data_IF_792905980490
#
_entry.id   IF_792905980490
#
_cell.length_a   1.000
_cell.length_b   1.000
_cell.length_c   1.000
_cell.angle_alpha   90.00
_cell.angle_beta   90.00
_cell.angle_gamma   90.00
#
_symmetry.space_group_name_H-M   'P 1'
#
loop_
_entity.id
_entity.type
_entity.pdbx_description
1 polymer ?
#
# COMPACT_ATOMS: atom_id res chain seq x y z
N UNK A 1 3.47 -11.31 20.37
CA UNK A 1 2.35 -9.46 19.83
C UNK A 1 3.08 -8.65 19.24
N UNK A 2 2.63 -8.01 17.62
CA UNK A 2 3.60 -7.22 16.97
C UNK A 2 2.56 -7.40 15.64
N UNK A 3 2.91 -6.48 14.97
CA UNK A 3 2.72 -6.10 13.15
C UNK A 3 3.57 -6.71 12.22
N UNK A 4 4.82 -7.17 12.81
CA UNK A 4 5.94 -7.70 12.01
C UNK A 4 6.46 -7.09 10.64
N UNK A 5 6.18 -5.46 10.90
CA UNK A 5 6.72 -4.71 10.17
C UNK A 5 8.46 -4.63 9.46
N UNK A 6 8.96 -5.90 9.08
CA UNK A 6 9.74 -5.54 8.55
C UNK A 6 10.75 -7.20 8.16
N UNK A 7 10.87 -6.89 6.91
CA UNK A 7 11.24 -8.39 6.32
C UNK A 7 12.19 -9.21 7.07
N UNK A 8 13.09 -8.56 8.06
CA UNK A 8 14.34 -9.33 8.65
C UNK A 8 13.78 -10.62 9.98
N UNK A 9 12.59 -10.35 9.99
CA UNK A 9 11.89 -11.45 10.89
C UNK A 9 11.74 -12.95 10.24
N UNK A 10 11.54 -12.80 8.87
CA UNK A 10 11.17 -13.73 7.99
C UNK A 10 11.42 -13.98 6.36
N UNK A 11 12.25 -13.21 6.03
CA UNK A 11 13.09 -13.17 4.91
C UNK A 11 13.55 -14.65 4.53
N UNK A 12 14.12 -15.68 5.76
CA UNK A 12 14.56 -17.10 5.43
C UNK A 12 13.47 -17.93 5.05
N UNK A 13 11.79 -17.18 5.40
CA UNK A 13 10.90 -18.11 5.13
C UNK A 13 10.10 -17.17 4.28
N UNK A 14 10.35 -16.42 3.80
CA UNK A 14 9.36 -15.18 2.87
C UNK A 14 9.09 -16.15 1.89
N UNK A 15 8.73 -17.02 1.30
CA UNK A 15 7.94 -17.47 0.18
C UNK A 15 7.04 -18.31 0.81
N UNK A 16 7.06 -19.29 1.94
CA UNK A 16 6.58 -19.64 3.16
C UNK A 16 5.53 -18.75 3.15
N UNK A 17 5.71 -17.53 4.06
CA UNK A 17 5.16 -16.52 4.56
C UNK A 17 3.85 -15.70 3.23
N UNK A 18 4.38 -15.94 2.22
CA UNK A 18 4.03 -15.00 1.12
C UNK A 18 2.51 -16.43 0.30
N UNK A 19 2.51 -17.57 1.03
CA UNK A 19 2.03 -18.79 0.42
C UNK A 19 0.82 -19.21 1.87
N UNK A 20 1.52 -18.86 2.65
CA UNK A 20 0.46 -18.93 3.96
C UNK A 20 -0.53 -17.70 4.05
N UNK A 21 0.11 -16.91 3.26
CA UNK A 21 -1.32 -15.30 3.44
C UNK A 21 -1.48 -15.09 2.05
N UNK A 22 -1.61 -16.35 1.17
CA UNK A 22 -2.70 -16.13 -0.10
C UNK A 22 -4.00 -15.77 0.46
N UNK A 23 -4.66 -15.06 -0.49
CA UNK A 23 -6.41 -14.45 -0.57
C UNK A 23 -7.18 -15.76 -0.74
N UNK A 24 -8.13 -15.79 -0.16
CA UNK A 24 -9.51 -16.68 -0.50
C UNK A 24 -9.28 -16.72 -2.49
N UNK A 25 -9.76 -17.70 -3.54
CA UNK A 25 -10.05 -17.72 -4.73
C UNK A 25 -11.29 -16.68 -5.14
N UNK A 26 -12.06 -16.67 -3.54
CA UNK A 26 -13.26 -15.98 -4.67
C UNK A 26 -12.96 -14.29 -4.30
N UNK A 27 -12.08 -13.87 -3.30
CA UNK A 27 -11.73 -12.70 -2.85
C UNK A 27 -10.89 -12.31 -4.52
N UNK A 28 -9.75 -13.47 -4.93
CA UNK A 28 -8.49 -13.21 -5.61
C UNK A 28 -9.04 -12.63 -6.92
N UNK A 29 -10.12 -13.99 -6.97
CA UNK A 29 -11.10 -14.12 -8.81
C UNK A 29 -11.71 -12.42 -9.06
N UNK A 30 -12.59 -12.03 -8.08
CA UNK A 30 -13.41 -10.73 -7.90
C UNK A 30 -12.12 -9.28 -8.13
N UNK A 31 -10.92 -9.78 -7.57
CA UNK A 31 -10.36 -8.40 -7.47
C UNK A 31 -9.21 -8.63 -9.05
N UNK A 32 -9.37 -9.85 -9.29
CA UNK A 32 -8.83 -10.10 -10.78
C UNK A 32 -9.44 -8.98 -12.10
N UNK A 33 -11.03 -9.31 -11.80
CA UNK A 33 -12.15 -8.46 -12.77
C UNK A 33 -12.20 -7.44 -12.38
N UNK A 34 -11.37 -6.45 -11.33
CA UNK A 34 -11.60 -5.03 -11.54
C UNK A 34 -9.89 -4.82 -12.03
N UNK A 35 -8.95 -5.36 -11.51
CA UNK A 35 -7.52 -5.29 -11.89
C UNK A 35 -7.22 -4.85 -13.28
N UNK A 36 -7.84 -5.73 -13.84
CA UNK A 36 -7.60 -5.92 -15.54
C UNK A 36 -8.20 -5.05 -16.39
N UNK A 37 -8.92 -4.03 -15.69
CA UNK A 37 -9.57 -2.40 -16.30
C UNK A 37 -8.64 -1.36 -16.15
N UNK A 38 -7.38 -1.58 -15.54
CA UNK A 38 -6.11 -0.41 -15.39
C UNK A 38 -4.90 -1.09 -16.26
N UNK A 39 -4.36 0.12 -16.25
CA UNK A 39 -3.21 -0.24 -16.98
C UNK A 39 -2.27 0.12 -15.99
N UNK A 40 -1.21 -0.71 -15.60
CA UNK A 40 -0.29 -0.88 -14.73
C UNK A 40 -0.29 0.19 -13.33
N UNK A 41 -1.62 -0.32 -13.01
CA UNK A 41 -2.15 0.47 -11.94
C UNK A 41 -1.20 1.00 -10.74
N UNK A 42 -0.96 1.79 -9.83
CA UNK A 42 -0.21 2.38 -8.52
C UNK A 42 -1.11 2.41 -7.58
N UNK A 43 -0.32 1.67 -6.71
CA UNK A 43 -1.43 1.29 -5.57
C UNK A 43 -1.42 2.39 -4.59
N UNK A 44 -2.12 3.45 -3.67
CA UNK A 44 -2.03 4.65 -3.00
C UNK A 44 -2.68 4.31 -1.91
N UNK A 45 -2.54 4.31 -0.50
CA UNK A 45 -2.67 4.03 0.64
C UNK A 45 -2.60 5.23 1.43
N UNK A 46 -4.53 5.51 1.96
CA UNK A 46 -4.22 7.25 2.85
C UNK A 46 -4.94 6.34 4.27
N UNK A 47 -4.49 6.01 4.90
CA UNK A 47 -4.81 6.37 6.63
C UNK A 47 -5.12 7.87 7.21
N UNK A 48 -6.72 7.74 7.61
CA UNK A 48 -6.96 8.98 8.80
C UNK A 48 -7.34 8.54 9.95
N UNK A 49 -8.63 7.84 9.59
CA UNK A 49 -9.35 7.59 10.55
C UNK A 49 -8.97 7.69 12.10
N UNK A 50 -8.99 6.54 12.54
CA UNK A 50 -7.74 6.42 14.16
C UNK A 50 -6.78 7.38 14.52
N UNK A 51 -6.28 7.63 12.79
CA UNK A 51 -4.69 8.68 13.62
C UNK A 51 -4.89 9.90 13.10
N UNK A 52 -6.47 10.64 13.01
CA UNK A 52 -6.87 12.04 13.53
C UNK A 52 -7.44 12.45 14.74
N UNK A 53 -7.30 11.14 15.42
CA UNK A 53 -7.76 11.61 16.97
C UNK A 53 -6.40 11.10 17.94
N UNK A 54 -5.35 10.16 17.49
CA UNK A 54 -3.97 9.35 18.05
C UNK A 54 -2.54 9.89 16.93
N UNK A 55 -2.95 11.12 16.73
CA UNK A 55 -1.60 11.37 16.07
C UNK A 55 -0.14 12.09 16.43
N UNK A 56 -0.30 11.83 18.19
CA UNK A 56 0.73 11.96 18.98
C UNK A 56 1.44 10.34 18.46
N UNK A 57 0.86 9.40 18.19
CA UNK A 57 1.67 8.27 18.47
C UNK A 57 1.55 7.87 16.60
N UNK A 58 0.45 7.73 15.94
CA UNK A 58 0.13 7.35 14.32
C UNK A 58 -0.20 8.47 13.52
N UNK A 59 0.79 9.67 13.13
CA UNK A 59 0.00 10.82 12.94
C UNK A 59 -0.34 10.95 11.55
N UNK A 60 -1.45 11.50 10.63
CA UNK A 60 -1.53 11.12 9.36
C UNK A 60 -0.96 11.70 8.58
N UNK A 61 -0.64 11.38 7.48
CA UNK A 61 0.52 12.00 6.63
C UNK A 61 -0.40 13.10 5.64
N UNK A 62 0.29 14.18 5.65
CA UNK A 62 -0.04 15.40 4.53
C UNK A 62 -0.10 15.09 2.73
N UNK A 63 -0.84 15.83 2.53
CA UNK A 63 -0.75 16.23 0.81
C UNK A 63 0.22 15.63 0.00
N UNK A 64 1.13 16.82 1.16
CA UNK A 64 2.39 16.54 0.51
C UNK A 64 3.10 16.08 0.17
N UNK A 65 3.24 14.58 1.21
CA UNK A 65 4.20 13.64 0.60
C UNK A 65 3.57 12.79 -0.19
N UNK A 66 2.01 12.65 -0.42
CA UNK A 66 1.34 11.81 -1.26
C UNK A 66 1.42 12.63 -2.97
N UNK A 67 1.55 13.91 -3.07
CA UNK A 67 2.17 14.72 -4.24
C UNK A 67 3.54 14.70 -4.14
N UNK A 68 4.62 14.60 -3.20
CA UNK A 68 5.75 14.23 -3.40
C UNK A 68 5.83 12.51 -4.73
N UNK A 69 5.33 11.80 -3.65
CA UNK A 69 5.24 10.33 -4.24
C UNK A 69 5.18 10.17 -5.63
N UNK A 70 3.27 11.09 -5.55
CA UNK A 70 3.36 10.99 -7.34
C UNK A 70 4.34 11.30 -8.48
N UNK A 71 4.82 12.34 -7.75
CA UNK A 71 5.21 13.13 -8.69
C UNK A 71 6.95 12.43 -9.20
N UNK A 72 6.94 11.07 -8.46
CA UNK A 72 8.07 9.54 -8.77
C UNK A 72 7.64 8.71 -9.71
N UNK A 73 6.29 9.81 -10.49
CA UNK A 73 5.98 8.58 -11.77
C UNK A 73 5.27 9.26 -13.26
N UNK A 74 5.16 8.63 -14.01
CA UNK A 74 4.48 9.19 -14.98
C UNK A 74 3.09 10.01 -14.55
N UNK A 75 3.37 11.35 -15.21
CA UNK A 75 1.44 11.88 -14.87
C UNK A 75 0.53 11.45 -15.33
N UNK A 76 0.48 10.13 -16.31
CA UNK A 76 -0.59 9.70 -16.97
C UNK A 76 -1.03 8.29 -16.19
N UNK A 77 -0.13 7.86 -15.21
CA UNK A 77 -0.15 6.57 -14.79
C UNK A 77 -1.58 6.52 -14.02
N UNK A 78 -2.18 5.37 -13.95
CA UNK A 78 -3.46 5.40 -13.06
C UNK A 78 -3.39 4.91 -11.82
N UNK A 79 -4.14 5.69 -10.64
CA UNK A 79 -3.67 5.50 -9.85
C UNK A 79 -5.50 4.52 -8.87
N UNK A 80 -4.93 3.77 -8.25
CA UNK A 80 -5.88 3.14 -6.71
C UNK A 80 -5.54 3.55 -5.32
N UNK A 81 -6.71 4.75 -5.05
CA UNK A 81 -6.73 5.01 -3.41
C UNK A 81 -7.60 4.21 -2.89
N UNK A 82 -6.38 3.78 -2.16
CA UNK A 82 -7.38 3.16 -0.65
C UNK A 82 -7.23 3.66 0.67
N UNK A 83 -8.54 3.80 1.25
CA UNK A 83 -8.46 4.60 2.60
C UNK A 83 -9.73 4.10 3.31
N UNK A 84 -9.80 4.37 4.68
CA UNK A 84 -10.72 4.30 5.36
C UNK A 84 -11.17 5.79 6.34
N UNK A 85 -11.34 6.65 4.81
CA UNK A 85 -11.68 7.87 4.72
C UNK A 85 -12.06 8.59 3.34
N UNK A 86 -12.60 7.75 2.34
CA UNK A 86 -13.00 7.64 1.23
C UNK A 86 -13.78 9.29 1.03
N UNK A 87 -14.65 9.49 1.21
CA UNK A 87 -15.07 10.70 1.36
C UNK A 87 -14.24 11.97 1.58
N UNK A 88 -13.02 11.94 2.72
CA UNK A 88 -11.94 13.12 2.24
C UNK A 88 -11.19 12.82 1.41
N UNK A 89 -10.57 11.78 0.55
CA UNK A 89 -10.21 11.24 -0.53
C UNK A 89 -11.02 12.10 -1.59
N UNK A 90 -11.77 12.17 -1.73
CA UNK A 90 -13.10 12.62 -2.79
C UNK A 90 -12.69 14.26 -3.37
N UNK A 91 -12.81 15.12 -2.06
CA UNK A 91 -12.60 16.03 -1.49
C UNK A 91 -11.61 16.47 -1.70
N UNK A 92 -10.00 15.98 -2.40
CA UNK A 92 -9.11 16.75 -2.09
C UNK A 92 -8.42 17.21 -4.49
N UNK A 93 -8.58 18.04 -3.94
CA UNK A 93 -8.00 18.51 -5.76
C UNK A 93 -7.34 17.80 -6.42
N UNK A 94 -5.89 17.08 -5.43
CA UNK A 94 -4.88 16.56 -5.50
C UNK A 94 -5.51 15.48 -6.49
N UNK A 95 -6.79 14.72 -6.42
CA UNK A 95 -7.15 13.13 -6.65
C UNK A 95 -8.43 13.85 -7.56
N UNK A 96 -8.89 15.19 -8.28
CA UNK A 96 -9.68 15.15 -9.58
C UNK A 96 -9.72 14.81 -10.33
N UNK A 97 -8.00 14.75 -10.78
CA UNK A 97 -8.30 13.79 -12.13
C UNK A 97 -8.51 12.42 -12.24
N UNK A 98 -9.01 11.87 -13.91
CA UNK A 98 -9.64 11.23 -13.72
C UNK A 98 -8.97 10.04 -13.87
N UNK A 99 -7.42 10.08 -13.86
CA UNK A 99 -6.72 8.79 -13.75
C UNK A 99 -7.01 8.02 -11.97
N UNK A 100 -7.26 8.69 -11.14
CA UNK A 100 -7.38 8.62 -9.79
C UNK A 100 -8.83 7.97 -9.66
N UNK A 101 -8.98 6.16 -9.70
CA UNK A 101 -10.27 6.10 -8.82
C UNK A 101 -9.78 5.40 -7.49
N UNK A 102 -10.96 5.92 -6.72
CA UNK A 102 -11.00 5.41 -5.28
C UNK A 102 -12.01 4.09 -5.14
N UNK A 103 -11.14 3.35 -4.61
CA UNK A 103 -11.65 2.04 -4.13
C UNK A 103 -12.98 2.65 -3.32
N UNK A 104 -14.05 1.24 -4.17
CA UNK A 104 -15.01 1.23 -2.66
C UNK A 104 -15.22 0.12 -2.61
N UNK A 105 -13.99 -0.72 -2.19
CA UNK A 105 -14.27 -2.00 -1.98
C UNK A 105 -15.30 -2.31 -0.76
N UNK A 106 -15.57 -4.13 -0.86
CA UNK A 106 -16.33 -4.45 0.29
C UNK A 106 -15.66 -4.58 1.27
N UNK A 107 -14.95 -4.45 1.98
CA UNK A 107 -14.24 -4.78 2.93
C UNK A 107 -12.58 -5.06 2.72
N UNK A 108 -11.64 -5.00 4.15
CA UNK A 108 -10.23 -4.40 4.40
C UNK A 108 -9.60 -6.20 3.46
N UNK A 109 -10.70 -7.25 3.22
CA UNK A 109 -9.74 -8.19 2.43
C UNK A 109 -9.25 -8.09 0.94
N UNK A 110 -10.70 -7.55 0.31
CA UNK A 110 -10.39 -7.20 -1.22
C UNK A 110 -10.27 -6.39 -0.95
N UNK A 111 -9.72 -5.10 -0.29
CA UNK A 111 -8.86 -3.56 -0.53
C UNK A 111 -7.26 -4.27 -0.56
N UNK A 112 -6.79 -4.99 0.47
CA UNK A 112 -5.81 -5.69 0.49
C UNK A 112 -5.47 -6.80 -0.55
N UNK A 113 -6.42 -7.12 -1.29
CA UNK A 113 -5.97 -7.93 -2.12
C UNK A 113 -5.66 -7.56 -3.40
N UNK A 114 -6.98 -6.31 -3.57
CA UNK A 114 -6.95 -5.67 -4.98
C UNK A 114 -5.57 -4.73 -5.03
N UNK A 115 -5.32 -3.97 -4.33
CA UNK A 115 -3.66 -3.53 -3.21
C UNK A 115 -2.88 -4.25 -3.86
N UNK A 116 -2.61 -5.72 -3.74
CA UNK A 116 -1.45 -6.15 -4.19
C UNK A 116 -1.21 -6.48 -5.28
N UNK A 117 -2.55 -6.17 -5.88
CA UNK A 117 -2.22 -6.84 -7.39
C UNK A 117 -1.84 -5.33 -8.48
N UNK A 118 -2.15 -4.65 -7.50
CA UNK A 118 -1.18 -3.14 -8.11
C UNK A 118 -0.01 -3.68 -8.61
N UNK A 119 1.08 -2.34 -9.64
CA UNK A 119 2.20 -2.59 -10.32
C UNK A 119 3.31 -1.59 -8.99
N UNK A 120 2.79 -0.39 -8.68
CA UNK A 120 3.96 0.05 -7.93
C UNK A 120 2.90 0.80 -6.72
N UNK A 121 3.52 1.28 -5.41
CA UNK A 121 2.85 1.42 -4.39
C UNK A 121 3.36 2.81 -3.85
N UNK A 122 2.59 3.48 -2.84
CA UNK A 122 2.69 5.02 -2.34
C UNK A 122 1.70 4.40 -1.27
N UNK A 123 2.63 3.85 -0.33
CA UNK A 123 2.34 3.11 1.26
C UNK A 123 1.81 4.88 2.25
N UNK A 124 1.20 4.71 3.29
CA UNK A 124 0.75 5.30 4.35
C UNK A 124 1.85 4.50 5.28
N UNK A 125 1.92 5.10 6.62
CA UNK A 125 2.30 4.42 7.76
C UNK A 125 1.55 3.93 8.73
N UNK A 126 1.16 2.26 7.75
CA UNK A 126 0.21 1.61 8.13
C UNK A 126 0.70 0.43 7.99
N UNK A 127 0.57 -0.20 8.97
CA UNK A 127 0.86 -2.53 8.63
C UNK A 127 0.01 -3.01 7.81
N UNK A 128 -1.23 -2.54 7.45
CA UNK A 128 -1.97 -2.65 6.65
C UNK A 128 -1.47 -2.34 4.68
N UNK A 129 -1.20 -1.12 4.64
CA UNK A 129 -0.71 -1.21 2.88
C UNK A 129 1.28 -1.23 3.34
N UNK A 130 1.88 -1.43 4.42
CA UNK A 130 3.10 -2.28 4.30
C UNK A 130 2.95 -3.73 4.16
N UNK A 131 1.87 -4.60 4.57
CA UNK A 131 2.04 -5.75 3.75
C UNK A 131 1.05 -6.12 2.41
N UNK A 132 -0.22 -5.41 2.31
CA UNK A 132 -0.44 -4.89 0.72
C UNK A 132 1.07 -4.95 -0.15
N UNK A 133 1.95 -3.90 0.32
CA UNK A 133 3.11 -3.70 -0.66
C UNK A 133 4.11 -5.03 -0.97
N UNK A 134 4.09 -5.67 0.41
CA UNK A 134 5.35 -6.87 0.82
C UNK A 134 4.48 -7.96 0.23
N UNK A 135 3.13 -8.69 0.05
CA UNK A 135 2.60 -9.11 -0.48
C UNK A 135 2.15 -9.55 -2.15
N UNK A 136 2.84 -8.12 -2.78
CA UNK A 136 2.54 -7.62 -3.92
C UNK A 136 3.38 -8.68 -5.29
N UNK A 137 4.35 -9.13 -4.15
CA UNK A 137 5.67 -10.17 -4.93
C UNK A 137 5.46 -11.58 -5.39
N UNK A 138 4.14 -11.79 -5.05
CA UNK A 138 3.65 -13.22 -5.27
C UNK A 138 2.40 -13.68 -5.82
N UNK A 139 1.26 -12.67 -6.24
CA UNK A 139 -0.19 -12.84 -6.29
C UNK A 139 -0.55 -13.30 -8.21
N UNK A 140 0.48 -13.03 -8.73
CA UNK A 140 0.30 -13.34 -10.32
C UNK A 140 0.71 -14.94 -10.61
N UNK A 141 -0.40 -15.60 -11.01
CA UNK A 141 -0.54 -16.37 -11.72
C UNK A 141 -0.73 -16.62 -13.31
N UNK A 142 -0.03 -16.43 -14.01
CA UNK A 142 1.51 -17.27 -13.58
C UNK A 142 2.11 -16.24 -12.93
N UNK A 143 2.94 -16.48 -12.24
CA UNK A 143 3.73 -15.81 -11.19
C UNK A 143 4.65 -14.99 -12.13
N UNK A 144 4.45 -13.58 -11.38
CA UNK A 144 5.32 -12.28 -12.20
C UNK A 144 6.89 -13.24 -12.32
N UNK A 145 7.33 -13.07 -13.07
CA UNK A 145 9.01 -13.52 -13.00
C UNK A 145 9.55 -13.15 -11.35
N UNK A 146 10.32 -13.86 -11.33
CA UNK A 146 11.01 -13.84 -9.59
C UNK A 146 11.02 -12.50 -9.48
N UNK A 147 10.93 -11.13 -9.90
CA UNK A 147 11.81 -10.21 -9.67
C UNK A 147 10.35 -8.69 -9.93
N UNK A 148 10.16 -8.70 -8.88
CA UNK A 148 8.56 -7.22 -8.84
C UNK A 148 9.81 -6.39 -9.17
N UNK A 149 9.05 -5.67 -9.98
CA UNK A 149 10.55 -4.11 -10.61
C UNK A 149 9.77 -3.25 -10.23
N UNK A 150 8.64 -2.93 -9.71
CA UNK A 150 7.82 -1.99 -9.34
C UNK A 150 7.95 -1.15 -8.22
N UNK A 151 8.23 0.43 -7.62
CA UNK A 151 8.79 1.15 -6.90
C UNK A 151 7.43 0.92 -5.91
N UNK A 152 8.33 0.64 -4.81
CA UNK A 152 7.47 1.15 -3.38
C UNK A 152 7.96 1.95 -2.84
N UNK A 153 6.97 3.20 -2.58
CA UNK A 153 7.09 4.53 -1.78
C UNK A 153 6.62 4.50 -0.70
N UNK A 154 7.12 4.89 0.54
CA UNK A 154 7.47 4.70 1.92
C UNK A 154 7.59 6.02 1.96
N UNK A 155 6.74 5.96 3.38
CA UNK A 155 6.49 7.33 4.30
C UNK A 155 8.37 7.36 5.28
N UNK A 156 8.55 8.40 5.35
CA UNK A 156 10.08 8.70 6.67
C UNK A 156 9.62 9.10 7.80
N UNK A 157 8.21 9.22 8.13
CA UNK A 157 7.58 9.73 9.43
C UNK A 157 6.68 8.66 9.32
N UNK A 158 7.30 7.44 10.16
CA UNK A 158 6.48 6.43 10.71
C UNK A 158 5.36 6.69 11.69
N UNK A 159 6.07 7.45 12.95
CA UNK A 159 5.55 7.15 14.50
C UNK A 159 5.27 8.41 14.39
N UNK A 160 4.84 9.05 15.51
CA UNK A 160 4.61 10.45 16.30
C UNK A 160 5.72 10.50 17.21
N UNK A 161 5.20 11.63 17.78
CA UNK A 161 6.60 11.73 18.63
C UNK A 161 5.98 11.26 20.40
N UNK A 162 5.21 10.57 20.03
CA UNK A 162 5.26 9.83 21.32
C UNK A 162 5.51 8.23 21.28
N UNK A 163 5.99 7.61 20.09
CA UNK A 163 6.51 6.61 20.06
C UNK A 163 8.16 6.82 19.25
N UNK A 164 8.76 6.47 20.27
CA UNK A 164 10.56 6.14 20.10
C UNK A 164 10.74 5.00 19.74
N UNK A 165 10.44 4.62 18.49
CA UNK A 165 10.19 3.71 18.05
C UNK A 165 11.88 3.59 16.69
N UNK A 166 12.60 2.74 16.84
CA UNK A 166 13.85 2.64 15.90
C UNK A 166 13.32 1.85 14.65
N UNK A 167 13.18 2.85 13.86
CA UNK A 167 13.03 2.70 11.85
C UNK A 167 13.86 2.02 11.15
N UNK A 168 14.75 1.62 11.36
CA UNK A 168 15.90 1.33 10.59
C UNK A 168 15.51 -0.27 9.61
N UNK A 169 14.91 -0.85 10.46
CA UNK A 169 14.87 -2.40 9.75
C UNK A 169 13.31 -2.57 9.10
N UNK A 170 12.52 -1.55 9.44
CA UNK A 170 10.90 -1.05 8.70
C UNK A 170 10.97 -1.50 7.48
N UNK A 171 11.34 -0.82 6.92
CA UNK A 171 11.30 -1.36 5.08
C UNK A 171 12.44 -1.91 4.80
N UNK A 172 11.78 -2.62 3.77
CA UNK A 172 13.06 -3.42 2.86
C UNK A 172 13.86 -2.77 1.81
N UNK A 173 15.28 -2.73 1.98
CA UNK A 173 16.19 -1.91 0.97
C UNK A 173 15.95 -1.82 -0.05
N UNK A 174 14.79 -2.84 -0.90
CA UNK A 174 14.77 -1.73 -2.31
C UNK A 174 13.42 -0.90 -1.81
N UNK A 175 12.90 -0.59 -1.36
CA UNK A 175 12.13 0.72 -1.04
C UNK A 175 12.22 1.40 -0.88
N UNK A 176 11.28 2.91 -1.67
CA UNK A 176 11.99 4.20 -1.75
C UNK A 176 11.30 5.36 -0.31
N UNK A 177 12.19 5.59 0.84
CA UNK A 177 11.72 6.45 1.78
C UNK A 177 12.13 7.91 1.98
N UNK A 178 10.43 8.40 1.57
CA UNK A 178 10.90 10.13 1.89
C UNK A 178 10.37 11.04 2.55
#
# INVERSE_FOLDING_TARGET
>A
WGFFQSEKYFDHIAFQIRDDFGFKDEILNECRKVIVQFDKPISLHIRRGDFLTNSGNHPPLGLDYYEKALSMFESDRQVIIFSDDTKWCKEQKLFEDDRFAVSEGSDQFHDMCLMSLCDDFIIANSSFSWWGAWLAKNICNPPRPTYFDGKVIAPKKWFGPNLNHDTKDLFPPDWIVI
#
